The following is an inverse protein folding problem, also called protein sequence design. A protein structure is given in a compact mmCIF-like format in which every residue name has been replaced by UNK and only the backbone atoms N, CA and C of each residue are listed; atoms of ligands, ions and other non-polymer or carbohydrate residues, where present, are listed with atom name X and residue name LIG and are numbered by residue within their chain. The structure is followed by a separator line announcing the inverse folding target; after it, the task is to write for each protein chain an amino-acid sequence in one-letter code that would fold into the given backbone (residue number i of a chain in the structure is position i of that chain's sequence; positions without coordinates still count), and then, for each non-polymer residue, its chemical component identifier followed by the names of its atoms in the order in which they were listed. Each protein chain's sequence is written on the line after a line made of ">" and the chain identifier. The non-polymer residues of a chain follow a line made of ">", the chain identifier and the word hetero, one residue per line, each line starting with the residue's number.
data_IF_070583112571
#
_entry.id   IF_070583112571
#
_cell.length_a   1.000
_cell.length_b   1.000
_cell.length_c   1.000
_cell.angle_alpha   90.00
_cell.angle_beta   90.00
_cell.angle_gamma   90.00
#
_symmetry.space_group_name_H-M   'P 1'
#
loop_
_entity.id
_entity.type
_entity.pdbx_description
1 polymer ?
#
# COMPACT_ATOMS: atom_id res chain seq x y z
N UNK A 1 -3.11 1.96 20.22
CA UNK A 1 -1.88 1.06 19.33
C UNK A 1 -0.71 2.23 19.16
N UNK A 2 -0.01 2.56 20.58
CA UNK A 2 1.23 1.42 20.88
C UNK A 2 2.38 1.03 19.92
N UNK A 3 2.90 2.18 19.89
CA UNK A 3 4.30 2.32 18.92
C UNK A 3 5.47 2.53 19.79
N UNK A 4 6.14 1.58 19.77
CA UNK A 4 7.36 1.61 20.92
C UNK A 4 8.64 0.70 20.11
N UNK A 5 9.80 1.84 20.34
CA UNK A 5 11.26 1.32 20.49
C UNK A 5 12.33 0.44 19.77
N UNK A 6 13.06 1.06 18.92
CA UNK A 6 14.76 1.23 19.06
C UNK A 6 15.62 1.65 17.82
N UNK A 7 16.52 2.11 17.98
CA UNK A 7 17.79 2.02 17.13
C UNK A 7 18.13 1.17 16.13
N UNK A 8 19.10 1.26 14.96
CA UNK A 8 19.72 2.45 15.21
C UNK A 8 20.15 2.12 13.65
N UNK A 9 21.30 3.08 12.95
CA UNK A 9 21.85 3.50 11.35
C UNK A 9 22.44 2.12 11.43
N UNK A 10 22.59 1.63 10.15
CA UNK A 10 23.94 0.70 9.47
C UNK A 10 23.26 0.64 7.96
N UNK A 11 23.97 2.35 6.90
CA UNK A 11 24.31 2.15 5.68
C UNK A 11 25.25 1.35 5.52
N UNK A 12 25.14 -0.29 4.56
CA UNK A 12 25.27 -0.95 3.40
C UNK A 12 24.59 -0.58 2.06
N UNK A 13 26.13 -0.24 1.85
CA UNK A 13 25.72 0.14 0.21
C UNK A 13 25.79 -1.30 -0.26
N UNK A 14 24.86 -1.16 -1.08
CA UNK A 14 25.10 -2.62 -1.80
C UNK A 14 25.55 -1.68 -3.13
N UNK A 15 26.92 -2.77 -3.49
CA UNK A 15 27.28 -2.37 -4.83
C UNK A 15 26.40 -2.18 -6.25
N UNK A 16 25.95 -1.34 -6.92
CA UNK A 16 25.39 -1.59 -7.88
C UNK A 16 25.73 -2.28 -9.12
N UNK A 17 25.17 -3.60 -8.89
CA UNK A 17 25.25 -4.70 -10.31
C UNK A 17 24.31 -4.18 -11.17
N UNK A 18 24.55 -2.92 -11.78
CA UNK A 18 24.31 -2.65 -12.94
C UNK A 18 24.18 -3.71 -14.20
N UNK A 19 23.09 -4.25 -13.79
CA UNK A 19 23.05 -5.83 -15.30
C UNK A 19 23.03 -5.36 -16.28
N UNK A 20 23.43 -5.03 -17.29
CA UNK A 20 24.10 -4.41 -18.58
C UNK A 20 23.14 -5.57 -19.58
N UNK A 21 21.87 -5.79 -19.15
CA UNK A 21 21.34 -6.92 -19.76
C UNK A 21 19.69 -5.84 -20.67
N UNK A 22 19.88 -6.58 -21.69
CA UNK A 22 18.46 -6.22 -22.58
C UNK A 22 17.21 -6.00 -21.51
N UNK A 23 16.87 -4.37 -21.93
CA UNK A 23 15.22 -4.79 -20.70
C UNK A 23 14.50 -5.49 -21.73
N UNK A 24 14.10 -6.78 -21.11
CA UNK A 24 12.60 -7.43 -21.63
C UNK A 24 11.12 -6.78 -20.77
N UNK A 25 10.40 -6.38 -21.82
CA UNK A 25 9.13 -5.97 -20.94
C UNK A 25 8.31 -7.74 -20.22
N UNK A 26 8.34 -7.50 -18.63
CA UNK A 26 7.64 -8.05 -18.33
C UNK A 26 6.63 -9.12 -18.56
N UNK A 27 6.18 -10.11 -18.43
CA UNK A 27 4.98 -11.49 -18.99
C UNK A 27 4.10 -11.02 -17.34
N UNK A 28 2.93 -10.14 -17.51
CA UNK A 28 2.24 -9.98 -16.64
C UNK A 28 0.54 -10.46 -16.89
N UNK A 29 0.27 -10.93 -15.93
CA UNK A 29 -1.25 -11.80 -15.77
C UNK A 29 -1.71 -11.04 -14.45
N UNK A 30 -2.73 -10.92 -14.84
CA UNK A 30 -4.12 -9.97 -13.76
C UNK A 30 -4.91 -10.90 -12.95
N UNK A 31 -5.00 -11.18 -11.76
CA UNK A 31 -5.71 -11.30 -10.78
C UNK A 31 -6.97 -10.72 -10.17
N UNK A 32 -8.03 -11.43 -9.90
CA UNK A 32 -8.89 -10.80 -9.27
C UNK A 32 -9.18 -12.17 -8.10
N UNK A 33 -8.24 -11.67 -6.72
CA UNK A 33 -8.19 -12.79 -5.61
C UNK A 33 -9.63 -12.54 -4.39
N UNK A 34 -10.17 -13.55 -4.30
CA UNK A 34 -11.27 -13.26 -3.14
C UNK A 34 -10.48 -13.31 -2.04
N UNK A 35 -10.60 -12.35 -1.11
CA UNK A 35 -10.12 -12.67 -0.10
C UNK A 35 -10.81 -12.49 1.28
N UNK A 36 -11.24 -13.57 1.42
CA UNK A 36 -12.41 -13.85 2.66
C UNK A 36 -11.43 -13.44 4.29
N UNK A 37 -11.97 -12.70 4.86
CA UNK A 37 -11.32 -12.76 6.39
C UNK A 37 -12.76 -12.30 7.43
N UNK A 38 -11.88 -12.36 8.33
CA UNK A 38 -13.00 -12.03 9.85
C UNK A 38 -11.55 -11.03 10.71
N UNK A 39 -12.11 -10.05 10.92
CA UNK A 39 -11.38 -8.76 11.98
C UNK A 39 -12.19 -7.75 12.67
N UNK A 40 -12.21 -7.04 13.46
CA UNK A 40 -12.52 -6.05 13.95
C UNK A 40 -12.34 -5.01 13.04
N UNK A 41 -13.51 -3.74 12.61
CA UNK A 41 -13.32 -2.64 12.36
C UNK A 41 -13.87 -1.93 13.25
N UNK A 42 -13.17 -0.82 13.45
CA UNK A 42 -13.63 0.65 14.30
C UNK A 42 -14.16 1.92 13.69
N UNK A 43 -15.24 2.14 13.66
CA UNK A 43 -16.12 2.71 12.78
C UNK A 43 -15.49 4.46 13.01
N UNK A 44 -15.20 5.39 12.20
CA UNK A 44 -15.00 6.60 12.39
C UNK A 44 -16.13 7.29 13.55
N UNK A 45 -16.12 8.10 14.49
CA UNK A 45 -16.99 8.83 15.13
C UNK A 45 -17.21 10.55 14.30
N UNK A 46 -16.72 10.16 13.53
CA UNK A 46 -17.05 11.68 12.52
C UNK A 46 -18.09 11.63 11.77
N UNK A 47 -18.74 12.90 11.49
CA UNK A 47 -19.82 12.70 10.40
C UNK A 47 -19.55 12.88 8.60
N UNK A 48 -20.35 11.89 7.98
CA UNK A 48 -19.90 12.31 6.99
C UNK A 48 -19.73 13.75 6.31
N UNK A 49 -18.48 14.06 5.47
CA UNK A 49 -18.30 15.40 4.97
C UNK A 49 -19.47 15.90 3.75
N UNK A 50 -20.04 16.96 4.22
CA UNK A 50 -20.75 17.71 2.95
C UNK A 50 -19.72 18.04 1.82
N UNK A 51 -18.50 19.11 2.47
CA UNK A 51 -17.93 19.08 0.96
C UNK A 51 -16.57 19.11 1.98
N UNK A 52 -15.47 20.09 0.77
CA UNK A 52 -14.16 20.07 1.08
C UNK A 52 -13.76 20.90 2.07
N UNK A 53 -14.15 22.18 2.97
CA UNK A 53 -14.25 22.79 4.29
C UNK A 53 -13.96 22.02 5.33
N UNK A 54 -15.34 20.76 5.50
CA UNK A 54 -15.25 20.20 6.58
C UNK A 54 -14.17 18.94 6.19
N UNK A 55 -14.09 18.44 5.34
CA UNK A 55 -12.30 17.66 5.05
C UNK A 55 -11.00 18.49 5.41
N UNK A 56 -10.78 20.18 5.32
CA UNK A 56 -9.71 20.75 5.89
C UNK A 56 -10.31 20.89 7.58
N UNK A 57 -11.10 21.22 7.65
CA UNK A 57 -11.29 21.60 9.13
C UNK A 57 -10.98 20.04 10.32
N UNK A 58 -11.26 18.65 9.70
CA UNK A 58 -10.73 17.73 10.11
C UNK A 58 -8.64 17.66 10.25
N UNK A 59 -8.37 17.97 9.06
CA UNK A 59 -6.71 18.34 8.88
C UNK A 59 -6.56 19.08 9.81
N UNK A 60 -7.11 20.09 10.21
CA UNK A 60 -6.93 21.16 10.93
C UNK A 60 -6.81 20.81 12.53
N UNK A 61 -7.83 19.71 13.16
CA UNK A 61 -7.96 19.17 14.26
C UNK A 61 -6.72 18.53 14.33
N UNK A 62 -6.40 17.31 13.32
CA UNK A 62 -5.45 16.48 13.58
C UNK A 62 -3.59 17.54 13.62
N UNK A 63 -3.78 18.49 12.59
CA UNK A 63 -2.61 18.55 13.09
C UNK A 63 -2.02 20.48 13.54
N UNK A 64 -3.75 20.90 14.38
CA UNK A 64 -3.37 21.89 15.50
C UNK A 64 -2.08 21.77 16.47
N UNK A 65 -0.93 22.98 16.90
CA UNK A 65 -0.13 22.31 17.77
C UNK A 65 -0.87 21.34 19.12
N UNK A 66 -2.21 21.97 19.32
CA UNK A 66 -2.99 21.01 20.64
C UNK A 66 -3.75 20.05 20.20
N UNK A 67 -3.15 19.29 18.83
CA UNK A 67 -3.95 18.03 18.15
C UNK A 67 -3.88 16.97 19.66
N UNK A 68 -4.69 16.08 20.02
CA UNK A 68 -4.44 15.03 20.61
C UNK A 68 -3.71 13.88 19.84
N UNK A 69 -2.41 13.22 20.87
CA UNK A 69 -1.75 12.47 19.98
C UNK A 69 -2.51 11.29 20.08
N UNK A 70 -3.76 11.19 20.35
CA UNK A 70 -4.28 9.82 20.67
C UNK A 70 -5.50 9.84 19.74
N UNK A 71 -5.59 8.98 18.25
CA UNK A 71 -6.25 9.51 17.14
C UNK A 71 -7.16 8.49 17.83
N UNK A 72 -7.30 7.59 18.82
CA UNK A 72 -8.25 6.89 19.14
C UNK A 72 -9.44 7.57 19.37
N UNK A 73 -9.66 8.76 20.15
CA UNK A 73 -10.72 9.98 19.58
C UNK A 73 -11.55 9.62 18.92
N UNK A 74 -11.23 9.49 17.77
CA UNK A 74 -12.25 9.80 16.77
C UNK A 74 -12.75 7.70 16.39
N UNK A 75 -12.20 6.95 17.40
CA UNK A 75 -12.68 5.43 16.70
C UNK A 75 -14.01 5.24 17.87
N UNK A 76 -14.70 4.78 17.09
CA UNK A 76 -15.63 3.82 18.48
C UNK A 76 -15.58 2.60 18.59
N UNK A 77 -16.30 1.97 18.95
CA UNK A 77 -16.45 0.44 19.94
C UNK A 77 -15.76 -0.29 18.77
N UNK A 78 -15.16 -1.50 19.34
CA UNK A 78 -14.60 -2.12 17.63
C UNK A 78 -16.17 -3.13 17.50
N UNK A 79 -16.46 -3.53 15.93
CA UNK A 79 -17.96 -4.26 15.88
C UNK A 79 -17.03 -5.54 15.18
N UNK A 80 -17.16 -6.57 14.76
CA UNK A 80 -16.98 -8.00 14.48
C UNK A 80 -17.47 -7.87 13.20
N UNK A 81 -16.48 -8.04 12.55
CA UNK A 81 -16.90 -7.69 10.95
C UNK A 81 -15.89 -8.85 10.05
N UNK A 82 -17.08 -9.52 8.87
CA UNK A 82 -16.51 -10.36 8.06
C UNK A 82 -16.88 -10.30 7.20
N UNK A 83 -16.16 -10.53 5.89
CA UNK A 83 -17.06 -10.57 4.42
C UNK A 83 -15.80 -11.20 3.86
N UNK A 84 -15.86 -11.28 2.19
CA UNK A 84 -14.88 -11.72 1.29
C UNK A 84 -14.83 -9.89 0.60
N UNK A 85 -13.72 -9.74 0.19
CA UNK A 85 -13.32 -8.83 -0.46
C UNK A 85 -12.39 -9.14 -1.75
N UNK A 86 -12.59 -8.27 -3.06
CA UNK A 86 -12.56 -8.88 -4.37
C UNK A 86 -10.91 -7.92 -4.06
N UNK A 87 -10.02 -8.43 -4.51
CA UNK A 87 -8.54 -7.40 -4.53
C UNK A 87 -7.74 -7.65 -6.15
N UNK A 88 -8.15 -6.66 -6.79
CA UNK A 88 -6.79 -6.87 -7.84
C UNK A 88 -5.72 -6.60 -8.09
N UNK A 89 -4.98 -7.38 -8.72
CA UNK A 89 -3.92 -8.15 -8.10
C UNK A 89 -2.93 -8.07 -9.59
N UNK A 90 -1.47 -7.94 -10.05
CA UNK A 90 -1.03 -8.07 -11.19
C UNK A 90 0.30 -9.38 -10.79
N UNK A 91 0.44 -10.50 -11.40
CA UNK A 91 1.52 -11.48 -11.31
C UNK A 91 2.31 -11.64 -12.47
N UNK A 92 4.04 -10.65 -12.25
CA UNK A 92 4.57 -10.78 -13.64
C UNK A 92 5.74 -11.51 -13.20
N UNK A 93 6.49 -12.33 -14.47
CA UNK A 93 7.35 -12.80 -14.71
C UNK A 93 7.89 -12.20 -15.74
N UNK A 94 9.46 -13.04 -15.88
CA UNK A 94 10.51 -12.74 -17.24
C UNK A 94 9.59 -13.54 -18.03
N UNK A 95 9.14 -12.77 -19.20
CA UNK A 95 8.78 -13.50 -20.80
C UNK A 95 9.53 -14.28 -21.44
N UNK A 96 11.31 -14.22 -20.66
CA UNK A 96 12.09 -15.15 -21.26
C UNK A 96 12.87 -16.28 -20.15
N UNK A 97 12.72 -16.35 -19.65
CA UNK A 97 12.99 -17.55 -18.83
C UNK A 97 11.80 -18.97 -18.40
N UNK A 98 12.64 -20.17 -19.21
CA UNK A 98 11.82 -21.30 -19.02
C UNK A 98 11.82 -21.87 -18.10
N UNK A 99 12.37 -21.30 -16.48
CA UNK A 99 12.28 -21.90 -15.60
C UNK A 99 11.27 -20.87 -14.81
N UNK A 100 10.04 -21.25 -13.77
CA UNK A 100 9.06 -20.21 -12.90
C UNK A 100 9.94 -20.27 -11.51
N UNK A 101 10.37 -18.78 -11.23
CA UNK A 101 10.79 -17.75 -10.52
C UNK A 101 10.69 -18.12 -8.91
N UNK A 102 11.66 -18.98 -8.59
CA UNK A 102 11.56 -19.25 -7.01
C UNK A 102 11.34 -18.33 -5.73
N UNK A 103 11.87 -17.01 -6.59
CA UNK A 103 11.53 -15.87 -5.16
C UNK A 103 10.24 -14.89 -5.76
N UNK A 104 9.21 -14.78 -5.29
CA UNK A 104 8.30 -14.05 -5.52
C UNK A 104 8.93 -12.29 -4.36
N UNK A 105 8.27 -11.04 -4.82
CA UNK A 105 8.28 -10.03 -4.63
C UNK A 105 6.62 -9.88 -4.26
N UNK A 106 6.60 -9.59 -2.94
CA UNK A 106 5.23 -8.98 -3.09
C UNK A 106 5.10 -7.59 -2.54
N UNK A 107 4.71 -6.80 -3.56
CA UNK A 107 4.60 -5.37 -3.71
C UNK A 107 3.29 -4.60 -2.86
N UNK A 108 3.79 -3.79 -2.09
CA UNK A 108 2.37 -3.09 -1.44
C UNK A 108 2.83 -1.42 -1.75
N UNK A 109 2.18 -0.88 -2.33
CA UNK A 109 1.83 0.53 -2.27
C UNK A 109 1.63 1.30 -1.57
N UNK A 110 1.64 2.85 -1.79
CA UNK A 110 1.61 4.02 -0.56
C UNK A 110 -0.17 4.21 -0.64
N UNK A 111 -0.22 5.06 0.23
CA UNK A 111 -1.99 6.35 0.21
C UNK A 111 -1.89 6.87 -1.28
N UNK A 112 -2.73 6.91 -1.76
CA UNK A 112 -2.87 7.82 -2.89
C UNK A 112 -2.52 6.63 -4.20
N UNK A 113 -1.47 5.58 -4.38
CA UNK A 113 -1.60 5.01 -5.15
C UNK A 113 -2.52 3.62 -4.86
N UNK A 114 -2.10 2.86 -6.12
CA UNK A 114 -2.06 1.54 -6.57
C UNK A 114 -1.17 0.61 -6.94
N UNK A 115 -1.47 -0.33 -7.73
CA UNK A 115 -0.35 -1.38 -8.03
C UNK A 115 0.71 -0.80 -9.39
N UNK A 116 0.21 0.17 -9.86
CA UNK A 116 0.51 0.56 -10.85
C UNK A 116 2.02 2.20 -10.56
N UNK A 117 1.79 1.90 -9.34
CA UNK A 117 3.27 2.39 -8.99
C UNK A 117 4.22 1.73 -9.07
N UNK A 118 4.52 0.51 -9.02
CA UNK A 118 5.04 -0.38 -8.89
C UNK A 118 5.79 -0.42 -10.60
N UNK A 119 4.89 -0.13 -11.64
CA UNK A 119 5.30 -0.53 -12.72
C UNK A 119 4.88 0.90 -13.73
N UNK A 120 5.67 1.59 -13.06
CA UNK A 120 5.52 3.46 -13.53
C UNK A 120 6.43 3.88 -14.49
N UNK A 121 6.15 4.52 -15.33
CA UNK A 121 7.66 5.57 -16.05
C UNK A 121 7.65 4.11 -17.13
N UNK A 122 9.29 4.56 -17.18
CA UNK A 122 9.77 3.80 -18.78
C UNK A 122 10.75 2.94 -18.10
N UNK A 123 11.49 2.21 -18.51
CA UNK A 123 12.57 1.01 -17.86
C UNK A 123 13.10 1.71 -16.61
N UNK A 124 13.82 2.76 -16.73
CA UNK A 124 14.61 3.47 -15.73
C UNK A 124 13.75 3.46 -14.27
N UNK A 125 12.10 3.34 -14.10
CA UNK A 125 11.42 4.06 -13.27
C UNK A 125 10.71 2.47 -13.17
N UNK A 126 10.02 1.47 -13.96
CA UNK A 126 9.56 0.28 -13.83
C UNK A 126 10.41 -0.74 -12.65
N UNK A 127 10.04 -0.66 -11.64
CA UNK A 127 10.39 -1.98 -10.37
C UNK A 127 9.84 -3.06 -11.06
N UNK A 128 8.65 -3.64 -11.44
CA UNK A 128 8.33 -4.62 -12.41
C UNK A 128 9.20 -5.42 -13.34
N UNK A 129 9.45 -4.17 -14.21
CA UNK A 129 10.49 -4.70 -15.10
C UNK A 129 11.99 -5.37 -14.62
N UNK A 130 12.91 -4.46 -13.82
CA UNK A 130 13.93 -4.25 -13.16
C UNK A 130 13.80 -5.46 -12.51
N UNK A 131 12.97 -5.99 -11.90
CA UNK A 131 12.53 -7.12 -11.15
C UNK A 131 12.59 -8.25 -11.64
N UNK A 132 11.82 -8.15 -12.87
CA UNK A 132 11.74 -9.62 -13.82
C UNK A 132 13.09 -10.24 -14.96
N UNK A 133 13.85 -8.76 -15.06
CA UNK A 133 14.54 -9.01 -15.84
C UNK A 133 15.90 -9.53 -14.53
N UNK A 134 15.91 -8.99 -13.51
CA UNK A 134 17.21 -10.00 -12.51
C UNK A 134 16.81 -11.60 -12.36
N UNK A 135 15.28 -11.80 -12.73
CA UNK A 135 14.85 -13.32 -13.26
C UNK A 135 14.11 -13.32 -11.52
N UNK A 136 13.58 -12.43 -10.99
CA UNK A 136 12.25 -12.56 -9.86
C UNK A 136 10.86 -12.38 -10.27
N UNK A 137 10.07 -13.52 -9.42
CA UNK A 137 8.59 -12.75 -9.92
C UNK A 137 8.48 -11.45 -8.75
N UNK A 138 7.33 -10.88 -9.19
CA UNK A 138 6.26 -9.96 -8.77
C UNK A 138 4.38 -10.55 -8.76
N UNK A 139 4.51 -9.72 -7.55
CA UNK A 139 2.79 -9.70 -7.35
C UNK A 139 2.63 -8.57 -6.80
N UNK A 140 1.78 -7.40 -7.46
CA UNK A 140 1.71 -6.40 -7.17
C UNK A 140 -0.45 -6.43 -6.74
N UNK A 141 -0.85 -5.72 -5.68
CA UNK A 141 -1.86 -5.38 -5.72
C UNK A 141 -2.08 -4.36 -5.48
N UNK A 142 -3.42 -4.05 -5.81
CA UNK A 142 -4.50 -2.90 -5.04
C UNK A 142 -5.07 -3.18 -3.45
N UNK A 143 -4.42 -1.96 -2.98
CA UNK A 143 -5.15 -2.22 -1.39
C UNK A 143 -6.83 -2.01 -2.07
N UNK A 144 -7.43 -2.20 -0.56
CA UNK A 144 -9.00 -1.83 -0.75
C UNK A 144 -9.29 -0.45 -0.92
N UNK A 145 -10.14 -0.11 -1.77
CA UNK A 145 -10.83 1.69 -1.99
C UNK A 145 -9.50 2.20 -2.92
N UNK A 146 -8.77 1.30 -3.41
CA UNK A 146 -8.05 2.03 -4.90
C UNK A 146 -7.78 0.97 -5.65
N UNK A 147 -7.53 1.76 -7.21
CA UNK A 147 -7.54 0.98 -8.69
C UNK A 147 -8.63 0.29 -8.47
N UNK A 148 -8.46 -0.71 -8.96
CA UNK A 148 -9.42 -1.92 -9.56
C UNK A 148 -10.21 -2.94 -8.37
N UNK A 149 -9.64 -3.05 -7.49
CA UNK A 149 -10.11 -3.58 -5.91
C UNK A 149 -11.46 -2.62 -5.42
N UNK A 150 -11.85 -3.48 -4.74
CA UNK A 150 -13.31 -3.37 -4.17
C UNK A 150 -13.36 -1.58 -3.71
N UNK A 151 -14.38 -0.95 -3.73
CA UNK A 151 -14.86 0.28 -2.95
C UNK A 151 -15.39 0.26 -2.09
N UNK A 152 -15.21 -0.41 -0.73
CA UNK A 152 -15.81 -0.43 0.37
C UNK A 152 -15.79 0.77 1.39
N UNK A 153 -16.31 1.09 2.12
CA UNK A 153 -16.85 1.83 2.89
C UNK A 153 -15.65 2.93 3.70
N UNK A 154 -15.26 3.59 3.21
CA UNK A 154 -14.01 4.18 4.11
C UNK A 154 -14.11 4.91 5.50
N UNK A 155 -15.43 4.81 6.00
CA UNK A 155 -15.88 5.09 7.31
C UNK A 155 -16.22 4.21 8.57
N UNK A 156 -16.29 3.14 7.65
CA UNK A 156 -16.32 1.71 8.22
C UNK A 156 -15.44 1.01 8.18
N UNK A 157 -14.96 0.57 7.02
CA UNK A 157 -13.95 -0.54 6.21
C UNK A 157 -12.75 -0.83 5.85
N UNK A 158 -12.30 0.58 5.66
CA UNK A 158 -11.16 0.74 4.71
C UNK A 158 -10.39 1.08 5.91
N UNK A 159 -9.68 -0.11 6.63
CA UNK A 159 -8.47 0.32 8.05
C UNK A 159 -7.49 0.04 7.79
N UNK A 160 -6.65 0.24 8.13
CA UNK A 160 -4.97 -0.17 8.47
C UNK A 160 -4.64 -1.87 8.93
N UNK A 161 -5.85 -2.26 9.32
CA UNK A 161 -6.33 -3.46 10.28
C UNK A 161 -6.94 -4.45 9.44
N UNK A 162 -7.77 -4.19 8.43
CA UNK A 162 -8.56 -4.54 7.44
C UNK A 162 -7.19 -5.04 5.80
N UNK A 163 -6.79 -3.92 5.78
CA UNK A 163 -5.31 -3.88 4.37
C UNK A 163 -4.41 -4.68 5.49
N UNK A 164 -3.99 -4.96 6.84
CA UNK A 164 -3.18 -5.87 7.39
C UNK A 164 -3.38 -7.44 6.81
N UNK A 165 -4.74 -7.49 7.03
CA UNK A 165 -5.63 -8.60 7.13
C UNK A 165 -5.81 -9.29 5.58
N UNK A 166 -6.20 -8.26 4.35
CA UNK A 166 -5.80 -8.72 3.48
C UNK A 166 -4.67 -9.09 2.80
N UNK A 167 -3.30 -8.27 3.36
CA UNK A 167 -1.74 -8.24 3.04
C UNK A 167 -1.64 -10.22 3.75
N UNK A 168 -1.70 -10.24 4.81
CA UNK A 168 -1.60 -11.87 5.78
C UNK A 168 -2.26 -12.80 4.39
N UNK A 169 -3.47 -12.34 4.25
CA UNK A 169 -4.38 -13.24 3.62
C UNK A 169 -3.97 -13.96 1.91
N UNK A 170 -3.27 -12.52 1.47
CA UNK A 170 -3.19 -12.91 0.12
C UNK A 170 -1.30 -13.35 0.36
N UNK A 171 -0.45 -13.09 0.69
CA UNK A 171 0.61 -14.34 1.39
C UNK A 171 0.30 -15.61 1.45
N UNK A 172 -0.51 -16.10 2.61
CA UNK A 172 -0.77 -17.65 2.73
C UNK A 172 -1.38 -18.04 1.73
N UNK A 173 -2.18 -17.37 0.84
CA UNK A 173 -2.93 -17.38 -0.82
C UNK A 173 -1.74 -18.15 -1.35
N UNK A 174 -0.86 -17.10 -1.85
CA UNK A 174 0.31 -17.18 -2.32
C UNK A 174 1.14 -18.31 -1.99
N UNK A 175 1.46 -18.92 -0.71
CA UNK A 175 2.43 -19.59 -0.17
C UNK A 175 1.66 -20.87 -0.13
N UNK A 176 0.29 -21.13 -0.31
CA UNK A 176 -0.14 -22.62 -0.12
C UNK A 176 -1.25 -22.77 -1.61
N UNK A 177 -0.32 -22.07 -2.09
CA UNK A 177 -0.70 -22.03 -4.15
C UNK A 177 -2.38 -21.90 -4.62
N UNK A 178 -2.95 -21.40 -3.29
CA UNK A 178 -4.52 -20.96 -3.38
C UNK A 178 -4.99 -19.55 -4.10
N UNK A 179 -3.44 -18.72 -4.59
CA UNK A 179 -3.84 -17.47 -5.31
C UNK A 179 -4.75 -17.41 -6.86
N UNK A 180 -4.62 -18.47 -7.39
CA UNK A 180 -4.98 -18.85 -8.56
C UNK A 180 -4.19 -19.98 -9.01
N UNK A 181 -4.37 -20.87 -10.78
CA UNK A 181 -3.53 -21.16 -11.06
C UNK A 181 -2.47 -20.96 -11.78
N UNK A 182 -2.10 -19.55 -11.54
CA UNK A 182 -0.96 -19.31 -12.69
C UNK A 182 0.06 -19.14 -11.94
N UNK A 183 -0.10 -17.88 -10.36
CA UNK A 183 1.14 -18.17 -9.48
C UNK A 183 1.77 -19.10 -9.34
N UNK A 184 3.28 -19.93 -9.59
CA UNK A 184 3.46 -21.32 -9.15
C UNK A 184 3.70 -20.88 -7.33
N UNK A 185 3.63 -22.13 -6.51
CA UNK A 185 4.54 -22.13 -5.27
C UNK A 185 5.43 -21.35 -4.94
N UNK A 186 5.98 -20.21 -4.52
CA UNK A 186 7.23 -19.66 -4.59
C UNK A 186 8.49 -20.17 -3.16
N UNK A 187 9.34 -20.79 -3.74
CA UNK A 187 10.51 -21.23 -2.79
C UNK A 187 10.73 -20.18 -1.41
N UNK A 188 10.57 -18.61 -2.04
CA UNK A 188 10.75 -17.70 -1.17
C UNK A 188 9.76 -16.67 -1.09
N UNK A 189 9.42 -15.55 -0.38
CA UNK A 189 8.59 -14.40 -0.60
C UNK A 189 9.39 -13.53 -0.09
N UNK A 190 9.47 -12.36 -0.79
CA UNK A 190 10.05 -10.90 -0.09
C UNK A 190 8.92 -9.78 -0.31
N UNK A 191 8.80 -9.39 1.08
CA UNK A 191 7.74 -7.79 0.80
C UNK A 191 8.47 -7.06 0.89
N UNK A 192 7.40 -6.30 -0.05
CA UNK A 192 8.91 -4.69 -0.43
C UNK A 192 7.60 -3.54 -0.34
N UNK A 193 7.48 -2.82 0.31
CA UNK A 193 6.81 -1.63 0.78
C UNK A 193 7.12 -0.41 0.55
N UNK A 194 6.21 0.54 0.28
CA UNK A 194 6.69 1.73 0.08
C UNK A 194 6.23 2.46 0.68
N UNK A 195 6.27 3.52 1.48
CA UNK A 195 5.41 4.35 2.95
C UNK A 195 4.57 3.30 3.64
N UNK A 196 3.33 3.47 3.58
CA UNK A 196 1.89 2.89 4.27
C UNK A 196 2.56 1.61 4.35
N UNK A 197 2.57 0.69 2.59
CA UNK A 197 3.09 -0.38 2.20
C UNK A 197 4.23 -1.17 3.23
N UNK A 198 5.49 0.09 3.74
CA UNK A 198 6.40 -0.60 4.46
C UNK A 198 5.62 -0.66 6.05
N UNK A 199 5.02 0.01 6.44
CA UNK A 199 4.15 -0.16 7.58
C UNK A 199 3.87 -1.19 7.69
N UNK A 200 2.62 -1.22 6.62
CA UNK A 200 2.22 -3.30 6.47
C UNK A 200 3.10 -4.31 6.62
N UNK A 201 4.62 -4.15 6.11
CA UNK A 201 4.93 -4.95 5.72
C UNK A 201 6.19 -5.29 6.88
N UNK A 202 6.10 -4.10 7.45
CA UNK A 202 6.69 -4.20 8.86
C UNK A 202 5.95 -5.06 9.66
N UNK A 203 4.20 -4.38 10.14
CA UNK A 203 3.97 -5.26 10.95
C UNK A 203 3.47 -6.40 10.79
N UNK A 204 3.47 -7.01 9.43
CA UNK A 204 3.87 -8.73 9.09
C UNK A 204 4.89 -9.97 9.40
N UNK A 205 5.80 -8.82 9.35
CA UNK A 205 6.79 -9.46 9.52
C UNK A 205 6.89 -9.46 11.44
N UNK A 206 6.37 -8.94 11.92
CA UNK A 206 6.66 -8.59 13.29
C UNK A 206 5.16 -9.57 14.05
N UNK A 207 4.26 -10.19 13.07
CA UNK A 207 2.99 -10.65 13.56
C UNK A 207 3.40 -11.67 13.61
N UNK A 208 3.59 -12.48 12.26
CA UNK A 208 4.10 -13.63 11.26
C UNK A 208 5.40 -13.73 10.86
N UNK A 209 6.15 -13.66 11.78
CA UNK A 209 8.16 -13.70 11.00
C UNK A 209 7.69 -15.12 10.24
N UNK A 210 7.13 -16.04 10.10
CA UNK A 210 7.05 -17.29 9.16
C UNK A 210 6.88 -16.29 7.38
N UNK A 211 6.20 -15.56 7.32
CA UNK A 211 5.69 -15.30 5.95
C UNK A 211 6.43 -14.32 5.29
N UNK A 212 7.83 -13.98 5.58
CA UNK A 212 8.31 -13.34 4.98
C UNK A 212 10.11 -13.74 5.09
N UNK A 213 10.41 -13.94 3.84
CA UNK A 213 11.97 -14.37 4.10
C UNK A 213 13.13 -13.13 3.75
N UNK A 214 12.27 -12.25 3.66
CA UNK A 214 13.39 -11.15 3.97
C UNK A 214 11.80 -9.80 3.32
N UNK A 215 12.16 -8.45 4.13
CA UNK A 215 11.54 -7.10 3.46
C UNK A 215 12.24 -6.57 2.82
N UNK A 216 11.76 -5.49 2.38
CA UNK A 216 12.24 -3.96 2.21
C UNK A 216 11.57 -3.04 2.44
N UNK A 217 11.81 -2.22 2.82
CA UNK A 217 10.85 -1.15 3.51
C UNK A 217 11.30 0.44 3.03
N UNK A 218 10.66 1.50 1.65
CA UNK A 218 11.05 2.13 1.52
C UNK A 218 10.09 3.40 1.47
N UNK A 219 10.87 4.38 2.00
CA UNK A 219 10.19 5.80 2.28
C UNK A 219 9.37 5.17 3.70
N UNK A 220 10.01 4.83 4.68
CA UNK A 220 9.74 4.28 5.93
C UNK A 220 10.65 4.98 7.42
N UNK A 221 10.01 5.05 8.21
CA UNK A 221 10.40 5.57 9.76
C UNK A 221 9.87 5.21 10.83
N UNK A 222 10.67 4.73 12.19
CA UNK A 222 10.12 4.41 13.30
C UNK A 222 9.25 5.29 13.84
N UNK A 223 9.92 6.97 13.72
CA UNK A 223 9.29 7.90 14.24
C UNK A 223 8.49 8.66 13.30
N UNK A 224 6.92 8.85 13.76
CA UNK A 224 6.38 9.45 13.31
C UNK A 224 5.59 11.16 13.89
N UNK A 225 6.99 11.65 13.98
CA UNK A 225 7.41 12.99 14.85
C UNK A 225 6.75 13.81 13.55
N UNK A 226 7.34 13.67 12.17
CA UNK A 226 6.94 14.57 11.03
C UNK A 226 5.35 14.26 10.17
N UNK A 227 4.73 13.55 10.88
CA UNK A 227 3.04 12.69 10.98
C UNK A 227 2.61 14.40 10.12
N UNK A 228 2.02 15.34 11.38
CA UNK A 228 1.49 16.38 11.12
C UNK A 228 1.98 16.87 9.73
N UNK A 229 3.27 16.86 10.13
CA UNK A 229 4.16 18.16 8.72
C UNK A 229 3.59 17.18 7.01
N UNK A 230 3.66 16.14 7.00
CA UNK A 230 3.22 15.03 5.94
C UNK A 230 1.94 15.51 5.83
N UNK A 231 0.75 15.32 6.71
CA UNK A 231 -0.50 15.52 6.60
C UNK A 231 -0.93 16.86 6.09
N UNK A 232 0.05 18.15 6.49
CA UNK A 232 -0.64 19.30 6.04
C UNK A 232 -0.08 19.36 4.60
N UNK A 233 1.62 18.79 3.74
CA UNK A 233 2.04 18.62 2.87
C UNK A 233 0.92 17.92 1.56
N UNK A 234 0.43 16.89 2.42
CA UNK A 234 -0.63 16.33 1.43
C UNK A 234 -1.79 17.29 0.15
N UNK A 235 -2.22 17.93 1.43
CA UNK A 235 -3.30 19.03 1.07
C UNK A 235 -4.75 17.77 0.61
N UNK A 236 -4.81 17.08 1.85
CA UNK A 236 -6.36 16.58 1.08
C UNK A 236 -7.31 17.10 1.20
N UNK A 237 -7.92 17.11 -0.18
CA UNK A 237 -9.30 17.37 -0.87
C UNK A 237 -10.32 15.70 -0.69
N UNK A 238 -11.41 16.56 -0.75
CA UNK A 238 -12.61 15.32 -1.43
C UNK A 238 -12.66 15.16 -2.53
N UNK A 239 -12.32 13.81 -2.99
CA UNK A 239 -11.58 13.22 -4.07
C UNK A 239 -12.92 13.48 -5.29
N UNK A 240 -14.35 13.54 -4.99
CA UNK A 240 -15.37 13.63 -5.57
C UNK A 240 -15.13 15.25 -5.93
N UNK A 241 -14.81 16.12 -5.09
CA UNK A 241 -14.70 17.48 -5.80
C UNK A 241 -13.14 18.07 -6.65
N UNK A 242 -12.54 17.18 -5.97
CA UNK A 242 -11.33 17.52 -6.73
C UNK A 242 -11.29 17.10 -8.04
N UNK A 243 -11.63 15.37 -8.70
CA UNK A 243 -11.24 14.95 -9.13
C UNK A 243 -13.18 14.68 -10.05
N UNK A 244 -13.79 15.12 -10.28
CA UNK A 244 -14.70 14.86 -10.10
C UNK A 244 -15.42 13.80 -11.57
N UNK A 245 -14.42 14.12 -12.26
CA UNK A 245 -14.43 12.92 -13.75
C UNK A 245 -14.50 11.50 -13.64
N UNK A 246 -13.79 11.00 -12.10
CA UNK A 246 -13.31 10.07 -11.54
C UNK A 246 -13.49 9.67 -10.17
N UNK A 247 -14.30 10.59 -9.29
CA UNK A 247 -14.80 10.45 -8.00
C UNK A 247 -16.47 10.60 -8.21
N UNK A 248 -16.72 11.11 -9.19
CA UNK A 248 -18.45 11.50 -9.17
C UNK A 248 -19.43 9.92 -8.22
N UNK A 249 -19.91 10.52 -7.46
CA UNK A 249 -21.01 9.56 -6.88
C UNK A 249 -19.93 9.08 -5.62
N UNK A 250 -18.72 8.93 -5.90
CA UNK A 250 -17.91 8.07 -4.21
C UNK A 250 -18.50 8.62 -3.29
N UNK A 251 -18.36 8.24 -2.09
CA UNK A 251 -18.45 8.64 -0.50
C UNK A 251 -17.66 9.67 -0.11
N UNK A 252 -18.08 10.37 0.31
CA UNK A 252 -17.42 11.46 1.18
C UNK A 252 -16.02 11.27 2.03
N UNK A 253 -16.16 10.18 2.32
CA UNK A 253 -14.75 9.51 3.04
C UNK A 253 -13.30 9.40 2.25
N UNK A 254 -13.60 9.78 0.60
CA UNK A 254 -12.66 9.36 -0.11
C UNK A 254 -11.99 10.73 -0.27
N UNK A 255 -10.77 10.74 -0.56
CA UNK A 255 -10.02 11.81 -0.18
C UNK A 255 -8.68 11.71 -1.61
N UNK A 256 -8.27 12.45 -1.78
CA UNK A 256 -7.07 12.94 -2.73
C UNK A 256 -6.53 13.87 -2.78
N UNK A 257 -5.00 13.68 -2.84
CA UNK A 257 -4.43 14.69 -2.79
C UNK A 257 -4.32 15.82 -3.44
N UNK A 258 -4.28 16.93 -3.04
CA UNK A 258 -4.26 18.08 -3.71
C UNK A 258 -4.00 18.67 -4.68
N UNK A 259 -2.71 18.95 -5.40
CA UNK A 259 -2.46 19.20 -6.49
C UNK A 259 -0.83 18.96 -6.99
N UNK A 260 -0.52 19.26 -8.32
CA UNK A 260 0.65 18.29 -8.73
C UNK A 260 1.82 18.95 -7.78
N UNK A 261 1.62 20.27 -7.43
CA UNK A 261 2.58 21.32 -6.71
C UNK A 261 2.88 20.46 -5.21
N UNK A 262 2.03 20.25 -4.52
CA UNK A 262 2.09 19.92 -3.50
C UNK A 262 2.57 18.07 -3.57
N UNK A 263 2.13 17.45 -4.36
CA UNK A 263 2.48 15.90 -4.44
C UNK A 263 4.18 16.25 -5.24
N UNK A 264 4.32 17.38 -5.81
CA UNK A 264 5.82 17.87 -5.51
C UNK A 264 6.91 17.74 -4.42
N UNK A 265 5.72 19.30 -4.35
CA UNK A 265 6.38 19.35 -2.46
C UNK A 265 6.62 17.99 -1.62
N UNK A 266 5.95 17.19 -1.71
CA UNK A 266 5.87 15.88 -0.36
C UNK A 266 6.65 14.66 -1.33
N UNK A 267 7.04 14.51 -2.54
CA UNK A 267 7.65 13.36 -2.81
C UNK A 267 8.76 13.12 -4.14
N UNK A 268 8.45 14.65 -5.01
CA UNK A 268 9.38 14.63 -6.50
C UNK A 268 10.71 15.87 -6.07
N UNK A 269 11.49 15.67 -6.60
CA UNK A 269 12.64 16.79 -6.99
C UNK A 269 12.44 17.46 -8.19
N UNK A 270 12.51 18.62 -8.59
CA UNK A 270 12.67 19.27 -9.51
C UNK A 270 13.47 19.21 -10.56
N UNK A 271 13.76 18.66 -11.93
CA UNK A 271 14.88 18.05 -12.58
C UNK A 271 15.76 19.37 -12.90
#
# INVERSE_FOLDING_TARGET
>A
MIFFIASFLLLLSAPDVLANGKSYQPYCIDLTIPVELAAPTYPLLIPDLENGYEAISILLQSTKRSAPSNLALILGPPIKFGTTFFTSASYCTSATHSQKPAIVQILIHDLGFDKSYWSFGNASYNYVEATTNAGYATLSYDRLGVGNSEKSDPYNVIQALIEFTVLTRITELLKTGKLGAHPPIPSKIVHVGHSHGSFLTNALRVSRPDFSDSIVLTAFSYSITCQSWFEIATRLYLARENMPEQFEGSSSGFVARGDKYYNQYAFLTFP
#
